data_IF_647219135720
#
_entry.id   IF_647219135720
#
_cell.length_a   1.000
_cell.length_b   1.000
_cell.length_c   1.000
_cell.angle_alpha   90.00
_cell.angle_beta   90.00
_cell.angle_gamma   90.00
#
_symmetry.space_group_name_H-M   'P 1'
#
loop_
_entity.id
_entity.type
_entity.pdbx_description
1 polymer ?
#
# COMPACT_ATOMS: atom_id res chain seq x y z
N UNK A 1 45.88 77.37 13.56
CA UNK A 1 44.67 77.85 14.69
C UNK A 1 43.74 77.27 14.81
N UNK A 2 43.19 75.96 14.81
CA UNK A 2 41.78 75.49 15.15
C UNK A 2 41.35 75.11 13.80
N UNK A 3 40.67 73.64 14.07
CA UNK A 3 39.77 72.70 15.32
C UNK A 3 38.96 72.11 14.21
N UNK A 4 39.32 70.82 14.51
CA UNK A 4 38.35 69.51 14.94
C UNK A 4 37.26 69.89 13.47
N UNK A 5 37.17 68.52 12.70
CA UNK A 5 36.12 67.47 13.17
C UNK A 5 36.27 66.31 11.72
N UNK A 6 36.06 64.92 12.76
CA UNK A 6 36.26 63.30 12.12
C UNK A 6 34.83 63.42 11.74
N UNK A 7 34.92 62.00 10.64
CA UNK A 7 33.86 61.05 10.74
C UNK A 7 34.72 60.13 10.11
N UNK A 8 35.16 58.88 10.10
CA UNK A 8 35.52 57.80 9.96
C UNK A 8 34.00 56.58 9.49
N UNK A 9 34.54 56.22 8.03
CA UNK A 9 33.58 54.78 7.67
C UNK A 9 34.41 53.41 7.72
N UNK A 10 33.91 52.88 8.84
CA UNK A 10 34.77 51.35 8.62
C UNK A 10 33.64 50.73 7.51
N UNK A 11 34.53 50.23 6.79
CA UNK A 11 34.07 49.41 5.75
C UNK A 11 33.89 47.54 6.32
N UNK A 12 32.84 46.84 7.14
CA UNK A 12 32.52 45.75 7.37
C UNK A 12 32.33 44.79 6.60
N UNK A 13 33.44 43.96 5.97
CA UNK A 13 33.14 42.85 5.44
C UNK A 13 32.63 41.77 5.99
N UNK A 14 31.18 41.38 5.44
CA UNK A 14 30.51 40.53 5.99
C UNK A 14 30.44 39.04 5.18
N UNK A 15 31.58 38.26 5.65
CA UNK A 15 31.82 37.14 4.69
C UNK A 15 30.50 36.17 5.32
N UNK A 16 29.57 36.01 4.65
CA UNK A 16 28.38 35.38 4.53
C UNK A 16 29.22 33.62 4.02
N UNK A 17 29.44 33.26 5.42
CA UNK A 17 29.62 31.58 5.30
C UNK A 17 28.06 30.90 4.57
N UNK A 18 27.97 30.76 3.27
CA UNK A 18 26.71 29.71 2.29
C UNK A 18 27.43 28.49 2.81
N UNK A 19 27.34 27.40 3.78
CA UNK A 19 27.19 26.21 3.62
C UNK A 19 26.31 25.56 2.87
N UNK A 20 26.78 25.05 1.79
CA UNK A 20 25.81 24.42 0.81
C UNK A 20 26.16 22.94 1.37
N UNK A 21 25.57 22.77 2.09
CA UNK A 21 25.21 21.46 2.16
C UNK A 21 24.81 20.96 1.30
N UNK A 22 25.48 20.26 0.09
CA UNK A 22 25.57 19.31 -1.37
C UNK A 22 24.36 17.99 -0.52
N UNK A 23 22.82 18.68 -0.86
CA UNK A 23 21.74 17.92 -1.21
C UNK A 23 22.34 16.92 -1.80
N UNK A 24 22.17 15.75 -1.03
CA UNK A 24 22.14 14.38 -1.69
C UNK A 24 20.67 14.01 -2.49
N UNK A 25 20.63 13.71 -3.34
CA UNK A 25 19.44 13.55 -4.30
C UNK A 25 18.59 12.87 -3.94
N UNK A 26 17.50 13.53 -2.63
CA UNK A 26 16.52 12.87 -2.24
C UNK A 26 15.70 14.01 -1.99
N UNK A 27 14.44 13.79 -2.32
CA UNK A 27 13.30 14.65 -2.17
C UNK A 27 13.41 15.19 -0.76
N UNK A 28 12.61 16.48 -0.45
CA UNK A 28 12.21 16.79 0.73
C UNK A 28 11.70 15.95 1.76
N UNK A 29 11.97 15.81 2.93
CA UNK A 29 11.23 15.05 4.33
C UNK A 29 10.53 15.67 5.30
N UNK A 30 9.52 15.16 5.63
CA UNK A 30 9.38 15.98 6.98
C UNK A 30 8.70 14.54 8.06
N UNK A 31 9.19 14.23 9.14
CA UNK A 31 9.51 13.25 9.87
C UNK A 31 8.21 13.53 10.94
N UNK A 32 6.86 14.67 10.70
CA UNK A 32 5.56 14.72 11.17
C UNK A 32 5.18 13.62 10.70
N UNK A 33 5.08 13.63 9.20
CA UNK A 33 4.73 12.54 8.68
C UNK A 33 4.91 10.98 8.81
N UNK A 34 3.85 10.16 8.90
CA UNK A 34 3.88 8.38 9.77
C UNK A 34 2.89 7.85 9.07
N UNK A 35 2.99 6.66 9.03
CA UNK A 35 2.46 5.56 8.32
C UNK A 35 1.85 5.11 9.80
N UNK A 36 0.75 4.37 9.20
CA UNK A 36 -0.28 3.75 10.75
C UNK A 36 -0.24 2.45 10.26
N UNK A 37 0.24 1.06 11.35
CA UNK A 37 -0.31 0.23 10.78
C UNK A 37 -0.95 -0.62 11.86
N UNK A 38 -2.05 -0.96 11.00
CA UNK A 38 -3.51 -2.06 11.72
C UNK A 38 -3.72 -3.36 11.80
N UNK A 39 -2.92 -3.67 13.03
CA UNK A 39 -2.70 -4.78 13.48
C UNK A 39 -4.27 -5.77 13.44
N UNK A 40 -5.24 -5.56 13.40
CA UNK A 40 -6.51 -5.87 13.75
C UNK A 40 -6.94 -6.32 12.45
N UNK A 41 -6.55 -5.34 10.90
CA UNK A 41 -7.56 -5.45 9.71
C UNK A 41 -5.79 -6.00 8.92
N UNK A 42 -4.72 -6.04 9.39
CA UNK A 42 -3.22 -6.21 8.67
C UNK A 42 -3.38 -5.01 7.50
N UNK A 43 -3.58 -4.22 7.92
CA UNK A 43 -3.38 -2.94 6.97
C UNK A 43 -2.28 -1.68 7.11
N UNK A 44 -1.36 -1.53 6.37
CA UNK A 44 -0.39 -0.35 6.60
C UNK A 44 -1.52 0.66 5.94
N UNK A 45 -1.55 2.16 6.59
CA UNK A 45 -1.77 3.25 5.69
C UNK A 45 -0.93 4.54 5.66
N UNK A 46 -0.57 5.12 4.74
CA UNK A 46 0.56 5.68 4.50
C UNK A 46 -0.12 7.04 3.91
N UNK A 47 0.35 8.69 3.97
CA UNK A 47 -0.39 9.65 4.36
C UNK A 47 -0.97 10.42 2.48
N UNK A 48 -0.66 9.61 1.63
CA UNK A 48 -1.43 9.65 0.21
C UNK A 48 -2.33 8.63 -0.03
N UNK A 49 -2.51 7.60 0.71
CA UNK A 49 -3.77 6.90 0.56
C UNK A 49 -4.62 7.29 0.72
N UNK A 50 -5.03 8.73 1.32
CA UNK A 50 -6.35 9.76 1.89
C UNK A 50 -6.68 9.73 0.59
N UNK A 51 -6.06 10.10 -0.31
CA UNK A 51 -6.19 10.92 -1.50
C UNK A 51 -6.25 10.07 -2.90
N UNK A 52 -5.83 8.76 -2.46
CA UNK A 52 -5.83 7.70 -3.48
C UNK A 52 -7.68 6.49 -3.40
N UNK A 53 -7.59 5.60 -4.11
CA UNK A 53 -8.43 4.45 -3.69
C UNK A 53 -7.94 3.55 -2.88
N UNK A 54 -7.45 3.52 -1.46
CA UNK A 54 -6.99 3.31 -0.85
C UNK A 54 -7.45 1.28 -0.29
N UNK A 55 -7.45 0.86 0.28
CA UNK A 55 -7.66 -1.06 0.34
C UNK A 55 -9.29 -0.66 0.53
N UNK A 56 -9.55 0.44 2.01
CA UNK A 56 -10.82 0.53 2.10
C UNK A 56 -11.63 0.78 1.33
N UNK A 57 -11.61 1.94 0.25
CA UNK A 57 -12.54 2.78 -0.67
C UNK A 57 -12.28 1.51 -1.51
N UNK A 58 -11.22 0.71 -2.01
CA UNK A 58 -10.95 -0.52 -3.14
C UNK A 58 -12.50 -1.13 -3.06
N UNK A 59 -11.89 -2.01 -1.46
CA UNK A 59 -13.31 -2.64 -0.79
C UNK A 59 -14.92 -2.57 -1.20
N UNK A 60 -15.21 -0.89 -0.69
CA UNK A 60 -16.54 -0.81 -0.64
C UNK A 60 -17.01 -0.77 -2.28
N UNK A 61 -16.21 -0.11 -2.87
CA UNK A 61 -16.35 -0.10 -4.60
C UNK A 61 -16.94 -1.36 -4.78
N UNK A 62 -15.53 -2.42 -4.98
CA UNK A 62 -15.61 -4.04 -5.29
C UNK A 62 -17.02 -4.61 -4.83
N UNK A 63 -17.60 -4.47 -3.52
CA UNK A 63 -18.65 -5.08 -2.63
C UNK A 63 -19.78 -4.18 -3.44
N UNK A 64 -20.33 -3.11 -3.68
CA UNK A 64 -21.08 -2.44 -4.82
C UNK A 64 -21.18 -2.70 -6.23
N UNK A 65 -20.15 -3.28 -6.60
CA UNK A 65 -19.68 -3.86 -8.38
C UNK A 65 -20.24 -4.99 -8.27
N UNK A 66 -20.02 -5.88 -7.03
CA UNK A 66 -20.57 -7.20 -6.92
C UNK A 66 -22.32 -6.97 -6.60
N UNK A 67 -22.57 -6.65 -6.03
CA UNK A 67 -24.23 -6.23 -5.24
C UNK A 67 -24.95 -5.81 -7.30
N UNK A 68 -23.91 -4.83 -7.76
CA UNK A 68 -25.12 -4.40 -8.73
C UNK A 68 -24.82 -5.34 -10.45
N UNK A 69 -23.58 -6.45 -10.34
CA UNK A 69 -23.64 -7.88 -10.78
C UNK A 69 -24.49 -8.97 -10.33
N UNK A 70 -24.50 -8.94 -9.31
CA UNK A 70 -25.56 -10.22 -8.43
C UNK A 70 -26.99 -9.74 -8.85
N UNK A 71 -27.63 -8.41 -8.90
CA UNK A 71 -28.89 -8.37 -9.67
C UNK A 71 -28.95 -9.02 -10.92
N UNK A 72 -28.09 -8.74 -11.89
CA UNK A 72 -28.03 -9.23 -13.08
C UNK A 72 -28.36 -10.69 -13.07
N UNK A 73 -27.24 -11.76 -12.44
CA UNK A 73 -27.42 -13.00 -12.04
C UNK A 73 -28.26 -13.77 -11.49
N UNK A 74 -28.72 -13.44 -10.56
CA UNK A 74 -30.42 -13.25 -10.27
C UNK A 74 -31.25 -13.81 -11.47
N UNK A 75 -31.29 -12.20 -11.92
CA UNK A 75 -32.61 -12.55 -12.82
C UNK A 75 -32.30 -13.79 -14.21
N UNK A 76 -30.93 -13.81 -13.88
CA UNK A 76 -30.75 -15.09 -15.38
C UNK A 76 -30.77 -16.48 -14.21
N UNK A 77 -31.14 -16.33 -13.05
CA UNK A 77 -31.25 -18.18 -12.53
C UNK A 77 -29.75 -18.62 -11.69
N UNK A 78 -29.15 -17.59 -11.82
CA UNK A 78 -27.56 -17.72 -10.82
C UNK A 78 -28.17 -17.71 -9.40
N UNK A 79 -28.71 -17.52 -8.82
CA UNK A 79 -28.97 -17.14 -7.36
C UNK A 79 -28.00 -17.59 -6.12
N UNK A 80 -27.59 -18.85 -6.64
CA UNK A 80 -26.74 -19.42 -5.54
C UNK A 80 -25.33 -19.29 -5.66
N UNK A 81 -25.00 -18.32 -6.52
CA UNK A 81 -23.24 -18.29 -7.28
C UNK A 81 -23.35 -16.68 -6.71
N UNK A 82 -23.95 -15.83 -5.48
CA UNK A 82 -23.50 -14.72 -5.20
C UNK A 82 -21.76 -14.59 -4.62
N UNK A 83 -21.23 -13.49 -5.23
CA UNK A 83 -19.96 -13.61 -5.11
C UNK A 83 -19.70 -13.34 -3.28
N UNK A 84 -18.93 -13.89 -2.43
CA UNK A 84 -18.78 -13.58 -1.07
C UNK A 84 -17.88 -12.47 -0.87
N UNK A 85 -18.55 -11.17 -0.58
CA UNK A 85 -18.00 -9.81 -1.10
C UNK A 85 -16.74 -9.32 -0.31
N UNK A 86 -16.77 -10.26 0.76
CA UNK A 86 -15.07 -9.45 1.60
C UNK A 86 -13.67 -9.83 1.42
N UNK A 87 -12.95 -8.67 0.81
CA UNK A 87 -11.64 -9.62 0.55
C UNK A 87 -11.23 -9.22 1.48
N UNK A 88 -10.01 -10.54 1.78
CA UNK A 88 -8.97 -10.51 2.37
C UNK A 88 -8.01 -9.09 2.24
N UNK A 89 -8.35 -7.68 3.51
CA UNK A 89 -7.70 -6.75 3.26
C UNK A 89 -5.88 -7.14 3.91
N UNK A 90 -5.20 -6.78 3.05
CA UNK A 90 -3.98 -7.26 4.06
C UNK A 90 -3.02 -6.47 2.88
N UNK A 91 -2.06 -5.94 3.63
CA UNK A 91 -0.90 -4.96 2.95
C UNK A 91 0.20 -5.45 3.80
N UNK A 92 1.13 -6.12 2.50
CA UNK A 92 2.48 -6.90 2.70
C UNK A 92 3.23 -5.85 1.93
N UNK A 93 3.65 -4.40 1.54
CA UNK A 93 4.18 -4.00 1.09
C UNK A 93 5.58 -3.16 1.57
N UNK A 94 5.93 -3.93 2.78
CA UNK A 94 7.33 -4.00 3.34
C UNK A 94 7.33 -5.32 3.67
N UNK A 95 6.92 -6.79 3.08
CA UNK A 95 6.78 -7.75 3.26
C UNK A 95 5.69 -8.41 4.73
N UNK A 96 5.87 -10.01 5.29
CA UNK A 96 5.04 -10.37 6.61
C UNK A 96 4.82 -8.86 7.32
N UNK A 97 4.50 -8.86 8.47
CA UNK A 97 4.51 -8.23 9.41
C UNK A 97 3.71 -8.42 10.95
N UNK A 98 2.61 -9.19 10.11
CA UNK A 98 1.76 -8.91 11.24
C UNK A 98 1.67 -10.34 11.65
N UNK A 99 2.95 -10.90 12.91
CA UNK A 99 2.65 -12.40 13.13
C UNK A 99 1.60 -13.09 13.43
N UNK A 100 0.32 -12.63 14.00
CA UNK A 100 -0.95 -13.39 14.14
C UNK A 100 -1.66 -13.48 12.67
N UNK A 101 -1.47 -12.81 11.82
CA UNK A 101 -1.77 -12.68 10.25
C UNK A 101 -1.32 -14.00 10.17
N UNK A 102 -0.08 -13.93 9.65
CA UNK A 102 1.11 -14.85 9.41
C UNK A 102 0.68 -16.37 9.93
N UNK A 103 0.33 -16.38 11.07
CA UNK A 103 0.30 -17.75 11.86
C UNK A 103 -0.70 -18.39 11.40
N UNK A 104 -1.81 -17.45 11.08
CA UNK A 104 -3.17 -18.18 10.66
C UNK A 104 -2.96 -18.40 8.81
N UNK A 105 -2.57 -17.62 8.34
CA UNK A 105 -2.71 -17.79 6.56
C UNK A 105 -1.72 -17.81 5.88
N UNK A 106 -0.41 -17.37 6.48
CA UNK A 106 0.81 -17.51 5.99
C UNK A 106 0.75 -15.48 5.24
N UNK A 107 1.08 -15.56 3.92
CA UNK A 107 1.22 -14.52 3.59
C UNK A 107 -0.02 -13.94 3.09
N UNK A 108 -0.97 -14.96 2.35
CA UNK A 108 -2.23 -14.47 2.13
C UNK A 108 -3.41 -15.88 2.48
N UNK A 109 -5.05 -15.55 2.76
CA UNK A 109 -5.85 -16.25 2.84
C UNK A 109 -6.17 -17.04 1.78
N UNK A 110 -5.90 -18.56 1.62
CA UNK A 110 -6.07 -18.74 0.67
C UNK A 110 -7.44 -19.54 0.27
N UNK A 111 -8.13 -19.91 1.68
CA UNK A 111 -9.32 -20.81 2.03
C UNK A 111 -10.14 -19.57 1.18
N UNK A 112 -10.53 -17.70 1.94
CA UNK A 112 -11.25 -16.96 1.86
C UNK A 112 -11.05 -16.40 -0.45
N UNK A 113 -9.73 -17.02 -0.26
CA UNK A 113 -9.59 -16.78 -2.09
C UNK A 113 -10.62 -17.77 -2.78
N UNK A 114 -10.05 -18.90 -2.65
CA UNK A 114 -10.55 -20.23 -3.25
C UNK A 114 -12.01 -20.16 -2.88
N UNK A 115 -12.77 -19.85 -1.84
CA UNK A 115 -13.60 -19.45 -2.18
C UNK A 115 -14.73 -18.56 -3.01
N UNK A 116 -14.08 -17.22 -2.88
CA UNK A 116 -14.34 -16.24 -4.13
C UNK A 116 -14.20 -16.70 -5.81
N UNK A 117 -13.17 -17.63 -5.94
CA UNK A 117 -12.78 -18.26 -7.12
C UNK A 117 -14.17 -19.23 -7.47
N UNK A 118 -14.71 -20.26 -6.77
CA UNK A 118 -15.21 -21.18 -6.83
C UNK A 118 -16.79 -20.69 -6.91
N UNK A 119 -16.73 -19.55 -6.33
CA UNK A 119 -18.41 -18.52 -6.16
C UNK A 119 -18.79 -18.10 -8.15
N UNK A 120 -17.16 -17.41 -8.32
CA UNK A 120 -17.12 -16.86 -9.59
C UNK A 120 -17.48 -17.66 -10.68
N UNK A 121 -16.91 -19.20 -10.32
CA UNK A 121 -16.61 -19.98 -11.70
C UNK A 121 -18.39 -20.66 -11.68
N UNK A 122 -18.96 -20.70 -10.91
CA UNK A 122 -20.86 -20.82 -11.39
C UNK A 122 -21.35 -20.08 -12.10
N UNK A 123 -21.01 -19.09 -12.27
CA UNK A 123 -21.18 -18.02 -13.22
C UNK A 123 -20.47 -18.44 -14.50
N UNK A 124 -21.33 -18.61 -16.16
CA UNK A 124 -20.63 -19.15 -16.96
C UNK A 124 -19.96 -17.46 -17.62
N UNK A 125 -18.92 -17.91 -18.49
CA UNK A 125 -18.31 -15.82 -18.72
C UNK A 125 -18.97 -15.58 -19.78
N UNK A 126 -19.95 -15.88 -20.64
CA UNK A 126 -21.03 -15.14 -21.36
C UNK A 126 -22.14 -14.32 -20.40
N UNK A 127 -22.01 -14.90 -19.42
CA UNK A 127 -23.19 -14.67 -18.71
C UNK A 127 -22.34 -13.71 -18.17
N UNK A 128 -21.53 -13.51 -17.32
CA UNK A 128 -20.63 -12.12 -16.87
C UNK A 128 -20.21 -11.44 -17.42
N UNK A 129 -20.06 -11.45 -18.62
CA UNK A 129 -20.16 -10.37 -20.26
C UNK A 129 -21.51 -9.85 -20.61
N UNK A 130 -22.34 -10.66 -20.22
CA UNK A 130 -23.77 -10.11 -20.48
C UNK A 130 -23.80 -9.33 -19.20
N UNK A 131 -23.77 -9.75 -18.45
CA UNK A 131 -24.56 -8.82 -17.34
C UNK A 131 -23.81 -7.44 -17.17
N UNK A 132 -22.31 -7.49 -17.11
CA UNK A 132 -21.33 -6.38 -17.53
C UNK A 132 -21.86 -5.37 -18.33
N UNK A 133 -22.31 -5.39 -19.71
CA UNK A 133 -22.68 -5.14 -20.65
C UNK A 133 -24.41 -4.20 -20.02
N UNK A 134 -24.90 -5.15 -19.89
CA UNK A 134 -26.59 -4.65 -18.98
C UNK A 134 -26.30 -3.83 -17.81
N UNK A 135 -25.31 -3.83 -16.86
CA UNK A 135 -25.29 -2.81 -15.79
C UNK A 135 -24.19 -2.41 -15.95
N UNK A 136 -23.62 -1.37 -17.42
CA UNK A 136 -22.66 -0.60 -17.89
C UNK A 136 -22.83 0.78 -17.15
N UNK A 137 -24.10 1.19 -17.22
CA UNK A 137 -24.29 2.52 -16.44
C UNK A 137 -24.32 2.47 -15.19
N UNK A 138 -24.71 1.64 -14.49
CA UNK A 138 -24.52 1.50 -13.20
C UNK A 138 -22.61 1.62 -12.60
N UNK A 139 -22.60 0.59 -13.48
CA UNK A 139 -20.98 0.26 -12.82
C UNK A 139 -20.01 1.77 -13.23
N UNK A 140 -20.62 2.89 -13.86
CA UNK A 140 -19.93 3.74 -14.54
C UNK A 140 -20.01 4.87 -13.64
N UNK A 141 -21.08 4.87 -12.79
CA UNK A 141 -21.72 5.70 -11.76
C UNK A 141 -20.48 5.52 -10.68
N UNK A 142 -19.66 4.51 -10.47
CA UNK A 142 -18.98 4.08 -9.26
C UNK A 142 -17.70 3.76 -10.03
N UNK A 143 -17.60 4.29 -11.16
CA UNK A 143 -16.11 3.67 -11.94
C UNK A 143 -15.42 4.81 -12.01
N UNK A 144 -14.57 4.46 -10.95
CA UNK A 144 -12.97 5.61 -11.29
C UNK A 144 -11.53 5.22 -12.04
N UNK A 145 -10.95 5.95 -12.72
CA UNK A 145 -9.74 5.43 -13.56
C UNK A 145 -8.79 5.44 -12.85
N UNK A 146 -8.56 3.59 -12.95
CA UNK A 146 -7.85 3.35 -11.95
C UNK A 146 -6.26 3.08 -12.81
N UNK A 147 -5.84 4.27 -12.94
CA UNK A 147 -4.82 4.87 -13.80
C UNK A 147 -3.46 4.62 -12.90
N UNK A 148 -2.91 3.29 -13.01
CA UNK A 148 -1.34 3.46 -12.68
C UNK A 148 -0.68 4.50 -12.94
N UNK A 149 -1.29 5.57 -13.94
CA UNK A 149 -0.75 7.13 -13.50
C UNK A 149 -1.58 8.09 -13.66
N UNK A 150 -2.35 7.63 -12.09
CA UNK A 150 -3.24 8.96 -11.17
C UNK A 150 -1.87 10.10 -10.49
N UNK A 151 -2.49 11.17 -10.44
CA UNK A 151 -1.98 11.80 -9.74
C UNK A 151 -0.69 11.62 -8.65
N UNK A 152 -1.99 10.93 -7.77
CA UNK A 152 -1.64 10.36 -6.21
C UNK A 152 -0.71 8.90 -6.51
N UNK A 153 -0.80 8.48 -7.44
CA UNK A 153 -0.20 7.48 -7.78
C UNK A 153 1.60 7.38 -8.03
N UNK A 154 1.53 8.65 -8.60
CA UNK A 154 3.04 9.47 -9.34
C UNK A 154 3.52 9.71 -7.95
N UNK A 155 3.26 10.63 -6.95
CA UNK A 155 3.62 11.15 -5.87
C UNK A 155 4.14 9.91 -4.80
N UNK A 156 3.13 8.66 -4.91
CA UNK A 156 3.74 7.75 -4.29
C UNK A 156 4.64 7.19 -4.66
N UNK A 157 4.92 6.77 -6.00
CA UNK A 157 6.08 6.52 -6.73
C UNK A 157 7.45 7.46 -6.17
N UNK A 158 6.91 8.69 -6.64
CA UNK A 158 8.31 9.70 -5.73
C UNK A 158 8.83 9.52 -4.70
N UNK A 159 7.66 9.65 -4.03
CA UNK A 159 8.06 9.41 -2.58
C UNK A 159 8.75 7.87 -2.20
N UNK A 160 8.34 6.55 -2.86
CA UNK A 160 8.98 5.50 -2.52
C UNK A 160 10.10 5.30 -2.76
N UNK A 161 10.44 5.92 -4.08
CA UNK A 161 11.49 6.23 -5.07
C UNK A 161 12.64 7.22 -3.96
N UNK A 162 12.74 8.18 -3.11
CA UNK A 162 13.06 8.81 -2.20
C UNK A 162 13.46 7.90 -0.90
N UNK A 163 12.29 7.03 -0.71
CA UNK A 163 12.18 6.52 0.50
C UNK A 163 13.35 5.13 0.63
N UNK A 164 13.31 4.57 -0.67
CA UNK A 164 14.73 3.72 -1.25
C UNK A 164 15.62 4.12 -1.08
N UNK A 165 16.13 5.73 -1.31
CA UNK A 165 17.25 5.86 -1.47
C UNK A 165 17.40 6.34 -0.12
N UNK A 166 16.75 6.35 1.21
CA UNK A 166 17.91 7.02 2.18
C UNK A 166 18.17 5.69 2.95
N UNK A 167 19.25 6.52 3.06
CA UNK A 167 20.47 4.95 4.14
C UNK A 167 19.99 4.30 4.91
N UNK A 168 19.13 4.70 5.94
CA UNK A 168 18.09 4.31 6.74
C UNK A 168 17.51 3.23 6.27
N UNK A 169 17.18 2.93 4.80
CA UNK A 169 15.91 1.69 4.53
C UNK A 169 16.91 0.52 4.18
N UNK A 170 17.94 0.79 3.88
CA UNK A 170 19.00 -0.21 3.47
C UNK A 170 19.47 -0.89 4.75
N UNK A 171 19.47 0.14 6.22
CA UNK A 171 20.08 -0.07 6.98
C UNK A 171 18.54 -1.35 8.16
N UNK A 172 18.02 -0.80 7.98
CA UNK A 172 16.69 -1.41 8.29
C UNK A 172 16.61 -3.02 7.86
N UNK A 173 16.35 -2.99 6.66
CA UNK A 173 16.51 -4.30 5.65
C UNK A 173 17.59 -5.07 5.94
N UNK A 174 18.74 -4.66 6.27
CA UNK A 174 20.17 -5.28 6.44
C UNK A 174 19.46 -5.90 8.28
N UNK A 175 19.02 -4.87 9.17
CA UNK A 175 18.62 -5.94 10.40
C UNK A 175 17.83 -6.65 10.40
N UNK A 176 16.94 -6.47 9.58
CA UNK A 176 15.68 -7.82 9.15
C UNK A 176 16.39 -9.25 8.27
N UNK A 177 17.41 -8.87 8.02
CA UNK A 177 17.89 -9.96 7.11
C UNK A 177 18.87 -10.59 7.94
N UNK A 178 19.91 -10.06 8.91
CA UNK A 178 20.49 -10.18 10.22
C UNK A 178 19.74 -11.58 11.19
N UNK A 179 17.87 -11.37 11.39
CA UNK A 179 17.01 -11.82 11.55
C UNK A 179 17.20 -13.32 11.25
N UNK A 180 16.25 -12.61 9.89
CA UNK A 180 16.32 -13.84 8.80
C UNK A 180 17.12 -14.84 8.98
N UNK A 181 18.61 -14.69 8.89
CA UNK A 181 20.02 -15.64 8.86
C UNK A 181 19.83 -15.98 10.15
N UNK A 182 19.70 -15.61 11.11
CA UNK A 182 19.67 -16.36 12.64
C UNK A 182 18.67 -17.30 12.68
N UNK A 183 17.45 -17.04 11.68
CA UNK A 183 16.32 -18.39 12.00
C UNK A 183 17.09 -19.02 11.06
N UNK A 184 17.70 -18.85 10.20
CA UNK A 184 18.37 -20.25 9.26
C UNK A 184 17.65 -20.23 7.78
N UNK A 185 17.16 -18.87 7.80
CA UNK A 185 16.35 -18.66 6.36
C UNK A 185 17.18 -17.86 5.38
N UNK A 186 17.43 -17.73 4.14
CA UNK A 186 18.26 -16.82 3.52
C UNK A 186 17.60 -16.14 2.76
N UNK A 187 18.15 -14.82 3.81
CA UNK A 187 17.69 -13.39 2.83
C UNK A 187 17.37 -13.09 1.28
N UNK A 188 16.66 -12.83 0.94
CA UNK A 188 16.84 -12.20 -0.41
C UNK A 188 16.90 -10.56 -1.15
N UNK A 189 18.38 -10.79 -1.41
CA UNK A 189 18.91 -9.12 -1.05
C UNK A 189 18.60 -8.10 -2.36
N UNK A 190 17.82 -8.59 -2.95
CA UNK A 190 16.99 -7.70 -4.34
C UNK A 190 16.25 -6.40 -3.74
N UNK A 191 16.42 -5.13 -4.64
CA UNK A 191 15.31 -4.27 -4.00
C UNK A 191 13.99 -4.41 -4.13
N UNK A 192 13.44 -5.55 -4.66
CA UNK A 192 11.71 -5.86 -4.67
C UNK A 192 11.87 -6.87 -3.75
N UNK A 193 12.49 -7.60 -2.72
CA UNK A 193 12.50 -8.72 -2.41
C UNK A 193 12.25 -8.08 -1.01
N UNK A 194 10.52 -9.07 -0.95
CA UNK A 194 10.22 -8.91 0.93
C UNK A 194 9.85 -10.21 1.10
N UNK A 195 11.08 -10.85 1.14
CA UNK A 195 10.88 -12.86 1.98
C UNK A 195 12.31 -13.17 1.67
N UNK A 196 12.47 -14.14 2.02
CA UNK A 196 13.71 -14.98 1.89
C UNK A 196 13.45 -16.46 0.35
N UNK A 197 15.10 -16.85 0.37
CA UNK A 197 14.40 -17.64 -0.94
C UNK A 197 14.02 -18.93 -0.76
N UNK A 198 14.01 -19.44 0.54
CA UNK A 198 13.13 -20.51 0.82
C UNK A 198 11.54 -20.56 0.03
N UNK A 199 10.60 -19.56 0.74
CA UNK A 199 9.90 -18.70 0.48
C UNK A 199 9.62 -18.48 -1.30
N UNK A 200 10.89 -17.92 -1.71
CA UNK A 200 10.56 -18.33 -3.33
C UNK A 200 10.68 -19.31 -4.12
N UNK A 201 10.80 -20.37 -3.44
CA UNK A 201 11.25 -21.46 -3.82
C UNK A 201 9.77 -22.61 -3.43
N UNK A 202 8.95 -22.23 -2.66
CA UNK A 202 7.73 -23.11 -2.32
C UNK A 202 7.09 -23.87 -3.63
N UNK A 203 7.00 -23.32 -4.69
CA UNK A 203 6.44 -23.69 -6.04
C UNK A 203 6.93 -25.04 -6.26
N UNK A 204 8.24 -24.85 -6.31
CA UNK A 204 9.02 -25.58 -6.92
C UNK A 204 9.87 -26.38 -6.30
N UNK A 205 9.14 -26.94 -4.84
CA UNK A 205 9.41 -27.82 -3.83
C UNK A 205 9.10 -29.39 -4.53
N UNK A 206 9.36 -30.17 -3.76
CA UNK A 206 9.01 -31.58 -4.35
C UNK A 206 7.87 -32.16 -3.13
N UNK A 207 7.38 -31.29 -2.55
CA UNK A 207 6.77 -31.53 -1.46
C UNK A 207 5.40 -31.52 -1.85
N UNK A 208 4.52 -32.42 -0.98
CA UNK A 208 2.94 -31.89 -1.18
C UNK A 208 2.19 -30.72 -0.95
N UNK A 209 0.87 -30.42 -1.43
CA UNK A 209 0.46 -29.40 -1.25
C UNK A 209 0.08 -28.97 0.02
N UNK A 210 0.17 -30.16 0.74
CA UNK A 210 -0.48 -29.95 2.37
C UNK A 210 0.83 -28.99 2.99
N UNK A 211 1.75 -30.13 2.52
CA UNK A 211 3.49 -30.17 3.65
C UNK A 211 4.14 -27.92 2.74
N UNK A 212 3.42 -27.96 1.57
CA UNK A 212 3.53 -26.38 1.08
C UNK A 212 2.64 -25.77 2.00
N UNK A 213 1.38 -25.78 2.18
CA UNK A 213 0.75 -24.71 2.75
C UNK A 213 0.79 -24.48 4.20
N UNK A 214 1.74 -25.58 5.11
CA UNK A 214 2.71 -25.47 6.21
C UNK A 214 3.60 -25.17 6.37
N UNK A 215 4.65 -25.34 5.43
CA UNK A 215 5.66 -24.37 4.51
C UNK A 215 5.87 -22.97 4.75
N UNK A 216 4.33 -22.39 3.97
CA UNK A 216 4.23 -21.50 3.73
C UNK A 216 3.70 -20.09 4.96
N UNK A 217 2.95 -21.16 5.96
CA UNK A 217 2.70 -20.62 6.87
C UNK A 217 4.12 -20.31 8.45
N UNK A 218 4.51 -21.35 8.01
CA UNK A 218 5.83 -21.53 9.05
C UNK A 218 7.03 -20.22 8.24
N UNK A 219 7.02 -20.03 7.05
CA UNK A 219 7.96 -19.04 6.60
C UNK A 219 7.75 -17.64 6.86
N UNK A 220 6.24 -17.37 6.74
CA UNK A 220 5.70 -16.04 6.83
C UNK A 220 5.81 -15.49 8.18
N UNK A 221 5.55 -16.94 9.24
CA UNK A 221 5.89 -16.56 10.66
C UNK A 221 6.67 -15.91 11.28
N UNK A 222 8.07 -16.59 10.43
CA UNK A 222 9.44 -16.14 10.72
C UNK A 222 10.02 -15.00 10.55
N UNK A 223 9.77 -14.38 9.03
CA UNK A 223 9.72 -13.35 8.50
C UNK A 223 8.33 -12.06 9.01
N UNK A 224 7.53 -12.30 9.86
CA UNK A 224 7.00 -11.59 10.20
C UNK A 224 7.34 -11.22 11.87
N UNK A 225 7.84 -12.41 12.52
CA UNK A 225 8.39 -12.12 13.76
C UNK A 225 9.64 -11.35 13.35
N UNK A 226 10.56 -11.73 12.38
CA UNK A 226 11.63 -10.72 12.32
C UNK A 226 11.46 -9.52 11.91
N UNK A 227 10.42 -8.74 11.15
CA UNK A 227 9.64 -7.68 10.80
C UNK A 227 9.13 -7.00 11.81
N UNK A 228 8.46 -7.79 13.14
CA UNK A 228 8.41 -7.14 14.25
C UNK A 228 9.50 -6.90 15.13
N UNK A 229 10.28 -7.64 15.09
CA UNK A 229 11.76 -7.71 16.06
C UNK A 229 12.62 -6.16 15.87
N UNK A 230 12.56 -5.79 14.39
CA UNK A 230 13.73 -5.07 13.90
C UNK A 230 12.26 -3.85 13.68
N UNK A 231 11.24 -4.17 13.65
CA UNK A 231 10.18 -3.00 13.57
C UNK A 231 9.90 -2.29 12.19
N UNK A 232 10.24 -3.27 11.48
CA UNK A 232 10.75 -2.82 9.80
C UNK A 232 9.53 -2.50 9.09
N UNK A 233 8.32 -2.98 9.14
CA UNK A 233 6.83 -2.29 8.50
C UNK A 233 6.74 -0.68 8.82
N UNK A 234 6.74 -0.47 10.19
CA UNK A 234 7.09 0.90 10.69
C UNK A 234 8.33 1.75 10.19
N UNK A 235 9.44 1.03 10.76
CA UNK A 235 10.63 2.13 10.25
C UNK A 235 10.62 2.49 8.77
N UNK A 236 9.97 1.91 7.79
CA UNK A 236 10.11 2.05 6.34
C UNK A 236 9.06 2.62 5.95
N UNK A 237 7.43 2.49 6.80
CA UNK A 237 6.25 3.35 6.51
C UNK A 237 6.68 4.78 7.12
N UNK A 238 7.38 4.67 7.86
CA UNK A 238 7.77 6.17 8.56
C UNK A 238 9.02 6.81 7.31
N UNK A 239 9.88 6.34 7.11
CA UNK A 239 10.90 7.01 6.00
C UNK A 239 9.70 7.51 4.55
N UNK A 240 8.95 6.46 4.06
CA UNK A 240 8.19 6.61 2.89
C UNK A 240 7.31 7.98 3.19
N UNK A 241 6.40 7.67 4.48
CA UNK A 241 5.82 9.19 4.87
C UNK A 241 6.29 10.04 4.66
N UNK A 242 7.49 10.09 5.38
CA UNK A 242 7.82 11.50 5.30
C UNK A 242 8.42 11.76 4.05
N UNK A 243 8.68 11.31 3.53
CA UNK A 243 8.75 12.12 1.97
C UNK A 243 7.86 12.20 1.25
N UNK A 244 6.23 11.72 1.65
CA UNK A 244 5.12 11.99 1.13
C UNK A 244 4.88 13.24 1.55
N UNK A 245 5.06 13.63 2.79
CA UNK A 245 4.46 15.03 3.27
C UNK A 245 4.69 16.15 2.62
N UNK A 246 5.77 16.20 2.75
CA UNK A 246 5.98 17.38 1.71
C UNK A 246 5.47 17.51 0.20
N UNK A 247 5.47 16.40 -0.66
CA UNK A 247 4.43 16.24 -1.93
C UNK A 247 2.96 16.62 -1.61
N UNK A 248 2.93 16.40 -0.58
CA UNK A 248 1.27 16.22 -0.08
C UNK A 248 1.03 17.69 0.17
N UNK A 249 1.65 18.47 0.76
CA UNK A 249 1.50 20.20 0.86
C UNK A 249 1.85 20.46 -0.17
N UNK A 250 2.76 20.55 -1.12
CA UNK A 250 3.29 21.21 -2.03
C UNK A 250 1.97 20.97 -3.45
N UNK A 251 1.21 19.81 -3.18
CA UNK A 251 -0.04 19.25 -4.26
C UNK A 251 -0.93 19.67 -3.20
N UNK A 252 -1.69 19.70 -2.23
CA UNK A 252 -2.41 19.90 -1.57
C UNK A 252 -3.85 20.27 -2.46
N UNK A 253 -4.12 21.32 -3.25
CA UNK A 253 -5.53 22.05 -3.84
C UNK A 253 -5.97 20.49 -5.14
N UNK A 254 -4.55 20.05 -5.59
CA UNK A 254 -4.98 19.20 -6.50
C UNK A 254 -5.45 17.46 -6.05
N UNK A 255 -4.45 16.79 -4.92
CA UNK A 255 -4.68 16.21 -4.06
C UNK A 255 -6.93 16.31 -3.63
N UNK A 256 -7.04 17.42 -2.73
CA UNK A 256 -8.07 17.77 -2.29
C UNK A 256 -9.47 17.43 -3.88
N UNK A 257 -8.90 18.05 -4.15
CA UNK A 257 -9.87 17.35 -6.33
C UNK A 257 -10.61 16.19 -5.93
N UNK A 258 -9.00 15.26 -5.88
CA UNK A 258 -9.21 13.93 -6.49
C UNK A 258 -9.81 13.42 -4.70
N UNK A 259 -9.54 13.80 -3.66
CA UNK A 259 -10.34 13.43 -2.30
C UNK A 259 -12.09 13.32 -2.82
N UNK A 260 -12.31 14.81 -2.91
CA UNK A 260 -13.88 14.66 -3.00
C UNK A 260 -14.34 14.15 -4.56
N UNK A 261 -13.45 13.56 -5.58
CA UNK A 261 -14.42 12.78 -6.76
C UNK A 261 -13.87 11.29 -6.02
N UNK A 262 -13.07 10.40 -5.29
CA UNK A 262 -13.29 9.44 -4.26
C UNK A 262 -14.18 9.62 -3.64
N UNK A 263 -14.34 10.42 -2.54
CA UNK A 263 -15.52 10.33 -1.73
C UNK A 263 -16.88 10.42 -2.47
N UNK A 264 -17.29 10.56 -3.59
CA UNK A 264 -18.20 10.63 -4.24
C UNK A 264 -18.37 8.86 -5.44
N UNK A 265 -17.76 8.57 -4.88
CA UNK A 265 -17.45 7.26 -5.74
C UNK A 265 -17.70 6.44 -4.87
N UNK A 266 -17.16 6.73 -3.47
CA UNK A 266 -17.89 5.52 -2.53
C UNK A 266 -19.16 5.36 -1.81
N UNK A 267 -19.82 6.97 -1.72
CA UNK A 267 -20.45 7.21 -1.32
C UNK A 267 -21.90 6.76 -2.26
N UNK A 268 -21.32 7.27 -3.67
CA UNK A 268 -22.59 6.12 -4.32
C UNK A 268 -22.56 4.35 -4.22
N UNK A 269 -21.25 3.76 -4.46
CA UNK A 269 -21.00 2.61 -4.24
C UNK A 269 -22.09 2.22 -2.88
N UNK A 270 -21.81 2.97 -1.67
CA UNK A 270 -22.73 2.76 -0.33
C UNK A 270 -24.14 2.94 -0.81
N UNK A 271 -24.18 3.58 -1.19
CA UNK A 271 -25.67 3.85 -1.88
C UNK A 271 -26.20 2.54 -2.48
N UNK A 272 -25.68 2.14 -3.41
CA UNK A 272 -25.33 0.92 -4.25
C UNK A 272 -25.84 -0.19 -3.35
N UNK A 273 -25.09 -0.44 -2.57
CA UNK A 273 -25.16 -1.61 -0.98
C UNK A 273 -26.49 -1.36 -0.84
N UNK A 274 -26.56 -0.11 -0.45
CA UNK A 274 -28.23 -0.04 0.94
C UNK A 274 -29.24 -0.35 0.61
N UNK A 275 -29.63 -0.16 -1.36
CA UNK A 275 -30.56 -0.34 -1.80
C UNK A 275 -30.25 -1.46 -2.51
N UNK A 276 -29.09 -2.71 -2.97
CA UNK A 276 -29.47 -3.63 -3.62
C UNK A 276 -29.81 -4.36 -2.64
N UNK A 277 -30.69 -4.66 -1.54
CA UNK A 277 -30.81 -5.96 -0.33
C UNK A 277 -32.28 -6.18 -0.97
#
# INVERSE_FOLDING_TARGET
MLLHKSSAFTITALAGALLLSSCAQGGASNSEYKAKLDYANNLITLPLDEYDYDDASRAVINEAVARIMQVCYVAKGYSDAVPVFSDDQHSNIYGAWNVEYAKKYGYFNEEKSRERTQAAEKIPAEIRKECRKESANQLKEIEYENDNDSFAYRLRQEAYASAKSDPEWNKVRSEWWSCLESNGLTPRKDDQAWGSQETSNIDVSSKSEEEKTQEVIRLATIEAECNQKVGMAQRLGDIEASYQGPLIEKNQAKLNQLKEEKEKHVARAREIIATSQ
#
